data_IF_816309022218
#
_entry.id   IF_816309022218
#
_cell.length_a   1.000
_cell.length_b   1.000
_cell.length_c   1.000
_cell.angle_alpha   90.00
_cell.angle_beta   90.00
_cell.angle_gamma   90.00
#
_symmetry.space_group_name_H-M   'P 1'
#
loop_
_entity.id
_entity.type
_entity.pdbx_description
1 polymer ?
#
# COMPACT_ATOMS: atom_id res chain seq x y z
N UNK A 1 -12.87 -18.91 -5.14
CA UNK A 1 -13.17 -17.44 -5.25
C UNK A 1 -11.63 -17.78 -6.39
N UNK A 2 -11.95 -16.65 -7.43
CA UNK A 2 -10.56 -16.11 -7.67
C UNK A 2 -9.79 -15.47 -7.70
N UNK A 3 -8.72 -15.16 -7.78
CA UNK A 3 -7.80 -14.01 -8.02
C UNK A 3 -7.81 -13.51 -9.36
N UNK A 4 -7.80 -12.12 -9.38
CA UNK A 4 -7.55 -11.30 -10.26
C UNK A 4 -6.07 -9.94 -10.49
N UNK A 5 -5.62 -10.43 -11.59
CA UNK A 5 -3.87 -9.58 -11.50
C UNK A 5 -4.75 -8.05 -12.03
N UNK A 6 -4.01 -7.27 -11.22
CA UNK A 6 -3.94 -6.50 -11.15
C UNK A 6 -2.70 -5.37 -11.54
N UNK A 7 -2.22 -4.60 -12.10
CA UNK A 7 -0.92 -3.90 -12.49
C UNK A 7 -0.99 -2.16 -11.97
N UNK A 8 -0.05 -2.42 -11.32
CA UNK A 8 -0.23 -0.47 -10.91
C UNK A 8 1.58 -0.16 -10.60
N UNK A 9 1.51 1.22 -10.85
CA UNK A 9 2.66 1.81 -10.89
C UNK A 9 3.21 2.31 -9.51
N UNK A 10 4.27 1.73 -8.93
CA UNK A 10 4.77 2.05 -7.80
C UNK A 10 6.24 2.62 -7.96
N UNK A 11 6.37 3.74 -7.24
CA UNK A 11 7.68 4.28 -7.21
C UNK A 11 8.95 3.20 -6.74
N UNK A 12 9.65 3.01 -7.41
CA UNK A 12 10.68 2.39 -7.62
C UNK A 12 11.19 1.87 -5.75
N UNK A 13 11.43 2.80 -4.92
CA UNK A 13 12.16 3.33 -3.99
C UNK A 13 11.05 2.93 -2.96
N UNK A 14 9.76 3.27 -3.21
CA UNK A 14 9.07 3.05 -2.30
C UNK A 14 8.61 1.26 -2.05
N UNK A 15 8.48 0.71 -3.59
CA UNK A 15 8.53 -0.63 -3.71
C UNK A 15 9.33 -1.44 -2.41
N UNK A 16 10.37 -0.73 -2.82
CA UNK A 16 11.76 -1.71 -2.11
C UNK A 16 11.68 -1.40 -0.62
N UNK A 17 11.57 -0.31 0.06
CA UNK A 17 11.44 -0.22 1.16
C UNK A 17 10.04 -1.19 1.77
N UNK A 18 9.02 -1.07 0.75
CA UNK A 18 8.28 -1.61 1.26
C UNK A 18 7.93 -3.44 1.44
N UNK A 19 8.62 -3.69 0.53
CA UNK A 19 8.97 -5.34 0.46
C UNK A 19 10.08 -5.44 1.85
N UNK A 20 10.92 -4.55 2.20
CA UNK A 20 11.85 -5.11 2.97
C UNK A 20 10.92 -5.11 4.19
N UNK A 21 9.83 -4.36 4.67
CA UNK A 21 9.37 -3.92 5.78
C UNK A 21 8.54 -5.23 5.74
N UNK A 22 7.70 -5.74 4.43
CA UNK A 22 6.78 -6.80 4.61
C UNK A 22 7.43 -8.26 4.45
N UNK A 23 8.84 -8.12 4.14
CA UNK A 23 9.24 -9.33 4.42
C UNK A 23 9.69 -9.49 5.80
N UNK A 24 9.75 -8.28 6.86
CA UNK A 24 9.73 -8.44 8.14
C UNK A 24 8.89 -8.86 8.86
N UNK A 25 7.42 -8.60 8.81
CA UNK A 25 5.92 -8.73 8.91
C UNK A 25 5.91 -10.60 8.93
N UNK A 26 7.05 -11.20 8.05
CA UNK A 26 6.47 -12.19 7.04
C UNK A 26 5.15 -12.57 6.15
N UNK A 27 5.15 -11.27 5.48
CA UNK A 27 4.57 -11.00 4.39
C UNK A 27 5.00 -10.94 3.26
N UNK A 28 4.51 -11.42 2.18
CA UNK A 28 4.61 -10.84 0.56
C UNK A 28 3.56 -9.51 0.31
N UNK A 29 3.91 -9.34 -1.00
CA UNK A 29 3.69 -7.74 -1.33
C UNK A 29 2.26 -8.15 -1.61
N UNK A 30 2.09 -8.71 -1.92
CA UNK A 30 0.53 -9.11 -2.51
C UNK A 30 -0.15 -9.99 -0.92
N UNK A 31 0.29 -10.28 -0.36
CA UNK A 31 -0.66 -9.98 1.03
C UNK A 31 -0.64 -9.04 1.72
N UNK A 32 0.06 -8.28 1.79
CA UNK A 32 0.32 -7.04 2.16
C UNK A 32 -0.92 -5.76 1.69
N UNK A 33 -1.01 -5.94 0.35
CA UNK A 33 -1.80 -5.41 -0.59
C UNK A 33 -3.14 -6.04 -0.09
N UNK A 34 -3.37 -6.76 0.13
CA UNK A 34 -5.14 -7.28 0.18
C UNK A 34 -5.35 -7.47 1.65
N UNK A 35 -4.34 -7.61 2.33
CA UNK A 35 -4.79 -7.14 3.73
C UNK A 35 -5.03 -5.25 3.72
N UNK A 36 -4.29 -4.54 2.79
CA UNK A 36 -4.70 -2.98 3.21
C UNK A 36 -5.83 -3.28 2.37
N UNK A 37 -6.47 -3.48 1.60
CA UNK A 37 -7.71 -3.45 0.38
C UNK A 37 -8.70 -4.42 1.11
N UNK A 38 -9.01 -5.09 2.49
CA UNK A 38 -9.91 -5.61 3.15
C UNK A 38 -9.91 -4.42 4.27
N UNK A 39 -9.03 -3.91 4.77
CA UNK A 39 -9.07 -2.77 5.71
C UNK A 39 -10.00 -2.03 4.95
N UNK A 40 -9.70 -1.05 3.92
CA UNK A 40 -10.78 -0.33 3.07
C UNK A 40 -12.13 -0.53 3.25
N UNK A 41 -12.13 -1.89 2.70
CA UNK A 41 -13.55 -2.17 2.92
C UNK A 41 -14.24 -2.27 4.08
N UNK A 42 -13.35 -2.67 5.23
CA UNK A 42 -14.27 -2.87 6.35
C UNK A 42 -14.24 -1.40 6.85
N UNK A 43 -13.79 -0.59 6.65
CA UNK A 43 -13.80 0.83 7.46
C UNK A 43 -14.55 1.71 6.35
N UNK A 44 -14.92 1.32 5.01
CA UNK A 44 -15.69 2.11 4.18
C UNK A 44 -14.85 3.43 4.06
N UNK A 45 -13.57 3.17 3.55
CA UNK A 45 -12.72 4.67 3.20
C UNK A 45 -11.32 3.66 3.72
N UNK A 46 -10.61 4.73 3.52
CA UNK A 46 -9.04 4.50 3.48
C UNK A 46 -9.08 4.94 5.59
N UNK A 47 -8.05 3.79 6.20
CA UNK A 47 -8.00 3.48 7.80
C UNK A 47 -6.98 4.95 7.94
N UNK A 48 -6.78 6.03 7.47
CA UNK A 48 -6.04 7.37 7.16
C UNK A 48 -6.28 8.29 6.57
N UNK A 49 -6.32 9.29 6.80
CA UNK A 49 -6.84 10.53 6.21
C UNK A 49 -6.42 10.80 5.17
N UNK A 50 -6.68 10.96 4.08
CA UNK A 50 -5.59 11.44 2.76
C UNK A 50 -5.99 13.05 2.16
N UNK A 51 -4.89 14.02 2.18
CA UNK A 51 -5.06 15.50 2.01
C UNK A 51 -4.77 15.68 0.48
N UNK A 52 -4.59 16.42 0.50
CA UNK A 52 -4.53 16.86 -1.26
C UNK A 52 -2.76 17.63 -0.93
N UNK A 53 -2.02 17.04 -2.04
CA UNK A 53 -0.74 17.23 -1.55
C UNK A 53 0.04 18.65 -1.74
N UNK A 54 -0.23 19.13 -0.43
CA UNK A 54 0.29 20.62 -1.00
C UNK A 54 1.61 20.93 0.19
N UNK A 55 1.82 20.04 0.29
CA UNK A 55 3.41 19.38 0.85
C UNK A 55 4.24 19.73 -0.20
N UNK A 56 5.12 20.32 -0.12
CA UNK A 56 5.91 19.99 -0.75
C UNK A 56 6.72 19.03 -0.58
N UNK A 57 6.88 18.61 -0.53
CA UNK A 57 7.16 18.33 -0.37
C UNK A 57 8.44 17.72 -0.09
N UNK A 58 7.82 17.16 0.05
CA UNK A 58 9.06 16.85 0.25
C UNK A 58 9.86 16.79 0.15
N UNK A 59 10.25 17.02 0.41
CA UNK A 59 10.95 17.37 0.25
C UNK A 59 11.84 17.88 0.55
N UNK A 60 11.49 18.30 1.01
CA UNK A 60 11.85 18.09 1.14
C UNK A 60 12.30 18.05 1.49
#
# INVERSE_FOLDING_TARGET
>A
MSNELIQIYIDPDIEKQANDLFNRLGLDMSSAVNAFLNQCVLYGGLPFEVKLPVYSPRKR
#
